data_IF_339037937663
#
_entry.id   IF_339037937663
#
_cell.length_a   1.000
_cell.length_b   1.000
_cell.length_c   1.000
_cell.angle_alpha   90.00
_cell.angle_beta   90.00
_cell.angle_gamma   90.00
#
_symmetry.space_group_name_H-M   'P 1'
#
loop_
_entity.id
_entity.type
_entity.pdbx_description
1 polymer ?
#
# COMPACT_ATOMS: atom_id res chain seq x y z
N UNK A 1 14.85 -7.48 6.91
CA UNK A 1 14.52 -6.22 5.95
C UNK A 1 14.30 -7.14 4.83
N UNK A 2 12.87 -6.18 4.28
CA UNK A 2 12.14 -6.22 3.18
C UNK A 2 13.64 -5.82 2.02
N UNK A 3 14.36 -6.52 0.99
CA UNK A 3 14.98 -6.42 0.24
C UNK A 3 14.42 -6.31 -1.13
N UNK A 4 13.82 -4.91 -1.66
CA UNK A 4 13.11 -4.90 -2.39
C UNK A 4 13.59 -5.32 -4.24
N UNK A 5 15.22 -5.71 -4.25
CA UNK A 5 15.75 -5.99 -5.09
C UNK A 5 14.89 -7.64 -6.04
N UNK A 6 14.46 -7.60 -7.04
CA UNK A 6 13.76 -8.26 -8.28
C UNK A 6 12.27 -8.11 -7.64
N UNK A 7 11.99 -6.46 -7.10
CA UNK A 7 10.51 -5.98 -7.53
C UNK A 7 10.33 -4.77 -8.53
N UNK A 8 9.43 -5.17 -9.63
CA UNK A 8 9.35 -4.17 -10.62
C UNK A 8 8.29 -3.39 -10.52
N UNK A 9 7.26 -3.75 -9.34
CA UNK A 9 6.36 -2.31 -9.68
C UNK A 9 5.43 -3.02 -7.86
N UNK A 10 5.14 -1.65 -7.06
CA UNK A 10 3.80 -2.09 -5.80
C UNK A 10 3.02 -1.60 -6.27
N UNK A 11 1.73 -2.10 -6.17
CA UNK A 11 0.37 -1.69 -6.03
C UNK A 11 -0.11 -1.34 -5.12
N UNK A 12 -1.04 -0.19 -4.51
CA UNK A 12 -2.04 0.24 -3.28
C UNK A 12 -3.25 0.10 -4.16
N UNK A 13 -4.32 -0.52 -3.62
CA UNK A 13 -5.46 -0.70 -4.41
C UNK A 13 -6.41 -0.19 -3.21
N UNK A 14 -7.01 0.29 -3.12
CA UNK A 14 -7.80 0.26 -2.27
C UNK A 14 -9.26 0.40 -2.24
N UNK A 15 -10.57 -0.29 -1.96
CA UNK A 15 -11.52 -0.33 -2.02
C UNK A 15 -12.49 -0.15 -0.68
N UNK A 16 -13.24 1.20 -1.07
CA UNK A 16 -14.55 1.41 0.18
C UNK A 16 -14.70 -0.32 0.32
N UNK A 17 -15.58 -0.09 1.83
CA UNK A 17 -16.37 -1.07 2.04
C UNK A 17 -17.28 -0.52 2.68
N UNK A 18 -18.34 -1.59 3.01
CA UNK A 18 -19.82 -0.54 3.24
C UNK A 18 -19.82 -0.14 4.96
N UNK A 19 -18.97 -0.71 5.33
CA UNK A 19 -18.71 -0.08 6.98
C UNK A 19 -17.93 0.66 7.05
N UNK A 20 -18.46 2.04 7.83
CA UNK A 20 -18.26 3.18 7.75
C UNK A 20 -16.69 3.55 8.39
N UNK A 21 -15.84 4.38 7.54
CA UNK A 21 -14.38 4.45 7.99
C UNK A 21 -13.48 2.95 7.49
N UNK A 22 -13.37 2.38 6.94
CA UNK A 22 -13.01 1.03 6.36
C UNK A 22 -13.21 0.63 4.93
N UNK A 23 -11.89 0.56 4.41
CA UNK A 23 -11.21 0.43 2.93
C UNK A 23 -10.84 -1.65 3.30
N UNK A 24 -10.50 -2.01 2.19
CA UNK A 24 -9.93 -3.32 1.63
C UNK A 24 -8.90 -2.69 1.06
N UNK A 25 -7.89 -2.78 1.59
CA UNK A 25 -6.30 -2.03 0.78
C UNK A 25 -5.81 -3.28 0.26
N UNK A 26 -5.56 -3.70 -0.73
CA UNK A 26 -4.47 -4.84 -1.51
C UNK A 26 -3.27 -4.24 -2.00
N UNK A 27 -2.68 -5.28 -1.51
CA UNK A 27 -0.81 -4.79 -1.75
C UNK A 27 -0.50 -5.98 -2.74
N UNK A 28 -0.23 -5.47 -4.17
CA UNK A 28 0.30 -6.08 -5.24
C UNK A 28 1.85 -6.12 -5.67
N UNK A 29 2.49 -6.50 -5.33
CA UNK A 29 3.45 -6.62 -6.00
C UNK A 29 4.16 -7.26 -7.08
N UNK A 30 4.33 -6.79 -7.67
CA UNK A 30 5.04 -7.25 -8.89
C UNK A 30 6.23 -7.59 -8.77
N UNK A 31 6.92 -8.84 -9.24
CA UNK A 31 8.31 -8.85 -9.15
C UNK A 31 8.96 -8.71 -10.99
N UNK A 32 9.83 -9.01 -11.45
CA UNK A 32 10.82 -8.60 -12.41
C UNK A 32 10.59 -9.32 -13.08
N UNK A 33 10.57 -11.05 -12.87
CA UNK A 33 9.77 -11.77 -13.46
C UNK A 33 8.57 -11.92 -14.07
N UNK A 34 7.66 -10.64 -13.51
CA UNK A 34 6.22 -10.59 -13.63
C UNK A 34 5.48 -11.42 -13.06
N UNK A 35 5.99 -12.39 -12.04
CA UNK A 35 4.72 -12.89 -10.58
C UNK A 35 4.56 -12.04 -10.06
N UNK A 36 3.21 -11.96 -9.31
CA UNK A 36 3.06 -11.18 -8.72
C UNK A 36 2.79 -12.11 -7.12
N UNK A 37 2.63 -11.57 -6.07
CA UNK A 37 2.37 -11.62 -4.62
C UNK A 37 1.17 -10.63 -4.26
N UNK A 38 0.06 -11.10 -3.81
CA UNK A 38 -1.00 -10.33 -3.36
C UNK A 38 -1.37 -10.65 -1.86
N UNK A 39 -1.63 -9.43 -1.07
CA UNK A 39 -1.80 -8.97 0.21
C UNK A 39 -3.14 -8.06 0.32
N UNK A 40 -4.10 -8.59 1.15
CA UNK A 40 -4.92 -7.87 1.31
C UNK A 40 -5.33 -7.57 2.99
N UNK A 41 -5.42 -6.34 2.94
CA UNK A 41 -5.62 -5.67 4.72
C UNK A 41 -7.78 -5.44 4.55
N UNK A 42 -7.99 -5.42 6.15
CA UNK A 42 -8.50 -4.38 6.09
C UNK A 42 -8.41 -3.28 6.87
N UNK A 43 -8.52 -2.07 6.32
CA UNK A 43 -8.04 -0.67 6.75
C UNK A 43 -8.53 -0.09 7.20
N UNK A 44 -8.34 0.88 8.10
CA UNK A 44 -8.76 1.68 8.96
C UNK A 44 -8.09 3.18 9.26
N UNK A 45 -8.60 4.18 9.60
CA UNK A 45 -7.82 5.41 9.70
C UNK A 45 -8.61 5.68 10.94
N UNK A 46 -7.54 5.56 11.77
CA UNK A 46 -7.87 5.92 13.39
C UNK A 46 -7.56 7.18 13.70
N UNK A 47 -6.38 7.68 12.70
CA UNK A 47 -6.15 9.21 12.66
C UNK A 47 -5.53 10.17 11.80
N UNK A 48 -6.28 11.45 11.77
CA UNK A 48 -5.97 11.62 10.47
C UNK A 48 -4.39 11.77 9.46
N UNK A 49 -4.49 10.93 8.33
CA UNK A 49 -3.73 10.71 7.68
C UNK A 49 -2.87 9.22 8.45
N UNK A 50 -3.26 8.70 9.36
CA UNK A 50 -2.40 7.45 9.99
C UNK A 50 -3.64 6.58 9.72
N UNK A 51 -3.61 5.45 8.98
CA UNK A 51 -4.22 3.96 8.70
C UNK A 51 -3.55 2.67 9.55
N UNK A 52 -4.60 1.71 10.07
CA UNK A 52 -3.88 0.71 10.68
C UNK A 52 -4.49 -0.56 9.80
N UNK A 53 -4.29 -1.71 9.12
CA UNK A 53 -4.36 -2.39 8.40
C UNK A 53 -3.82 -3.69 8.80
N UNK A 54 -5.05 -4.75 9.47
CA UNK A 54 -5.29 -6.11 9.61
C UNK A 54 -5.04 -6.88 8.60
N UNK A 55 -4.06 -7.92 8.18
CA UNK A 55 -4.54 -8.69 7.12
C UNK A 55 -5.38 -10.29 8.14
N UNK A 56 -5.99 -11.12 6.77
CA UNK A 56 -6.63 -12.40 7.51
C UNK A 56 -5.63 -13.16 7.87
N UNK A 57 -6.39 -13.68 9.17
CA UNK A 57 -5.88 -14.84 10.25
C UNK A 57 -6.59 -15.40 9.98
N UNK A 58 -5.80 -17.05 9.86
CA UNK A 58 -6.00 -18.21 9.78
C UNK A 58 -6.33 -18.81 11.11
N UNK A 59 -7.07 -19.89 11.40
CA UNK A 59 -8.42 -19.94 10.85
C UNK A 59 -9.51 -19.39 11.15
N UNK A 60 -9.24 -18.31 12.32
CA UNK A 60 -10.17 -17.01 13.11
C UNK A 60 -9.07 -16.00 13.40
N UNK A 61 -10.47 -14.90 12.64
CA UNK A 61 -10.00 -13.21 12.64
C UNK A 61 -9.39 -12.87 14.52
N UNK A 62 -7.98 -12.42 14.43
CA UNK A 62 -7.86 -12.71 16.12
C UNK A 62 -6.89 -11.21 15.53
N UNK A 63 -7.10 -9.96 15.72
CA UNK A 63 -5.92 -9.26 15.59
C UNK A 63 -4.65 -9.12 16.28
N UNK A 64 -4.12 -9.98 17.32
CA UNK A 64 -3.32 -10.47 18.20
C UNK A 64 -2.56 -11.70 17.86
N UNK A 65 -3.32 -12.04 16.81
CA UNK A 65 -2.50 -13.41 16.43
C UNK A 65 -0.94 -13.45 16.11
N UNK A 66 0.10 -13.78 16.11
CA UNK A 66 1.21 -13.79 15.46
C UNK A 66 1.11 -14.37 13.53
N UNK A 67 -0.18 -15.01 13.38
CA UNK A 67 -0.32 -15.25 12.35
C UNK A 67 -0.90 -13.94 11.51
N UNK A 68 -0.99 -12.91 11.85
CA UNK A 68 -1.56 -11.90 11.64
C UNK A 68 -0.43 -11.00 10.64
N UNK A 69 -0.54 -10.50 9.51
CA UNK A 69 0.49 -9.58 9.09
C UNK A 69 -0.41 -8.04 9.60
N UNK A 70 0.08 -7.12 10.06
CA UNK A 70 -0.25 -6.05 10.53
C UNK A 70 0.76 -5.01 9.36
N UNK A 71 -0.35 -3.68 8.94
CA UNK A 71 0.48 -2.53 8.57
C UNK A 71 0.29 -1.40 9.24
N UNK A 72 0.69 -0.08 9.98
CA UNK A 72 0.54 0.99 9.47
C UNK A 72 1.07 2.07 9.06
N UNK A 73 0.08 2.83 8.11
CA UNK A 73 0.41 3.77 7.24
C UNK A 73 0.12 5.27 7.88
N UNK A 74 1.47 5.81 7.37
CA UNK A 74 1.04 6.92 8.17
C UNK A 74 1.83 7.94 6.50
N UNK A 75 0.53 8.57 6.32
CA UNK A 75 0.88 9.82 5.19
C UNK A 75 1.99 11.28 6.05
N UNK A 76 3.03 11.10 5.35
CA UNK A 76 3.86 12.48 5.54
C UNK A 76 3.53 13.31 5.25
N UNK A 77 3.26 13.53 3.78
CA UNK A 77 3.17 14.87 2.69
C UNK A 77 2.51 14.45 1.60
N UNK A 78 1.83 15.46 0.97
CA UNK A 78 1.40 15.54 -0.13
C UNK A 78 1.21 16.30 -1.55
N UNK A 79 2.57 16.67 -1.87
CA UNK A 79 3.42 17.49 -2.73
C UNK A 79 2.76 18.00 -3.71
N UNK A 80 1.54 17.03 -4.18
CA UNK A 80 0.66 17.54 -5.43
C UNK A 80 -0.39 16.30 -5.46
N UNK A 81 -1.52 16.91 -5.84
CA UNK A 81 -2.46 15.68 -5.69
C UNK A 81 -2.38 14.24 -6.02
N UNK A 82 -1.20 14.08 -7.24
CA UNK A 82 -0.84 12.54 -7.82
C UNK A 82 0.25 12.00 -6.72
N UNK A 83 0.83 12.83 -6.06
CA UNK A 83 1.90 12.53 -5.22
C UNK A 83 2.02 12.28 -3.78
N UNK A 84 1.77 10.93 -2.83
CA UNK A 84 1.83 11.03 -1.65
C UNK A 84 3.40 10.50 -0.86
N UNK A 85 3.69 11.00 0.48
CA UNK A 85 4.80 10.65 0.80
C UNK A 85 4.14 9.88 2.04
N UNK A 86 4.88 8.31 2.28
CA UNK A 86 3.87 7.44 3.05
C UNK A 86 5.27 6.58 3.64
N UNK A 87 4.76 6.63 5.23
CA UNK A 87 5.65 5.36 5.57
C UNK A 87 4.79 4.33 6.10
N UNK A 88 5.14 3.18 5.84
CA UNK A 88 4.60 1.78 6.14
C UNK A 88 5.41 0.70 7.03
N UNK A 89 4.78 0.68 7.79
CA UNK A 89 5.09 -0.23 9.32
C UNK A 89 4.57 -1.14 8.80
N UNK A 90 5.16 -2.46 8.94
CA UNK A 90 4.90 -3.90 8.49
C UNK A 90 5.06 -4.51 9.96
N UNK A 91 4.39 -5.52 10.60
CA UNK A 91 4.22 -6.30 12.00
C UNK A 91 3.98 -7.51 11.85
N UNK A 92 4.17 -8.60 12.26
CA UNK A 92 3.69 -9.85 12.64
C UNK A 92 2.58 -9.58 14.40
N UNK A 93 1.51 -10.11 14.05
CA UNK A 93 0.36 -9.55 14.86
C UNK A 93 0.44 -8.04 15.38
N UNK A 94 -1.15 -7.35 15.31
CA UNK A 94 -1.71 -6.01 15.29
C UNK A 94 -1.11 -5.75 16.93
N UNK A 95 -0.93 -6.24 18.12
CA UNK A 95 0.03 -5.91 19.06
C UNK A 95 1.70 -5.58 19.38
N UNK A 96 2.00 -5.94 17.64
CA UNK A 96 3.40 -5.75 18.07
C UNK A 96 3.64 -4.09 17.72
N UNK A 97 4.22 -3.61 18.57
CA UNK A 97 4.64 -1.88 18.09
C UNK A 97 5.49 -1.61 16.58
N UNK A 98 5.31 -0.76 16.23
CA UNK A 98 6.14 -0.87 15.00
C UNK A 98 7.47 -0.27 15.38
N UNK A 99 8.47 -0.62 14.38
CA UNK A 99 9.46 -0.07 14.63
C UNK A 99 10.04 1.33 14.87
N UNK A 100 10.88 2.15 15.49
CA UNK A 100 11.31 3.15 15.78
C UNK A 100 11.15 3.81 14.16
N UNK A 101 10.69 5.38 14.19
CA UNK A 101 10.49 6.03 12.84
C UNK A 101 11.50 5.99 11.55
N UNK A 102 12.69 5.85 11.99
CA UNK A 102 13.73 6.03 11.64
C UNK A 102 14.21 4.61 10.86
N UNK A 103 13.89 3.47 11.16
CA UNK A 103 14.04 2.13 10.61
C UNK A 103 12.48 1.53 9.65
N UNK A 104 11.49 2.55 9.83
CA UNK A 104 10.54 2.61 8.80
C UNK A 104 10.66 2.95 7.56
N UNK A 105 10.30 1.74 6.47
CA UNK A 105 10.53 1.99 5.05
C UNK A 105 9.63 3.97 4.55
N UNK A 106 10.03 4.51 3.79
CA UNK A 106 9.68 5.59 3.56
C UNK A 106 9.52 5.17 2.10
N UNK A 107 8.14 6.02 1.04
CA UNK A 107 7.31 5.10 -0.06
C UNK A 107 6.97 6.90 -0.57
N UNK A 108 7.72 6.92 -1.73
CA UNK A 108 7.33 8.12 -2.65
C UNK A 108 6.23 7.49 -3.47
N UNK A 109 5.20 7.74 -3.45
CA UNK A 109 3.73 7.03 -4.55
C UNK A 109 2.96 7.94 -5.30
N UNK A 110 2.76 7.51 -6.25
CA UNK A 110 2.16 8.21 -7.34
C UNK A 110 0.47 7.56 -7.34
N UNK A 111 -0.70 8.06 -7.76
CA UNK A 111 -1.82 7.66 -8.11
C UNK A 111 -1.46 7.39 -9.46
N UNK A 112 -0.64 8.12 -10.63
CA UNK A 112 -0.41 7.53 -12.09
C UNK A 112 0.74 6.31 -11.60
N UNK A 113 0.66 5.43 -13.06
CA UNK A 113 1.07 4.46 -13.23
C UNK A 113 2.82 4.94 -13.00
N UNK A 114 2.95 6.48 -13.83
CA UNK A 114 4.40 7.04 -13.35
C UNK A 114 3.82 8.33 -13.51
N UNK A 115 4.42 8.89 -12.41
CA UNK A 115 4.60 10.14 -12.36
C UNK A 115 5.92 10.75 -13.25
N UNK A 116 5.16 11.88 -13.89
CA UNK A 116 5.91 12.81 -15.12
C UNK A 116 6.43 13.87 -14.32
N UNK A 117 5.56 14.48 -13.39
CA UNK A 117 5.77 16.17 -12.59
C UNK A 117 7.36 15.52 -11.80
N UNK A 118 8.50 15.57 -12.25
CA UNK A 118 9.77 15.25 -11.22
C UNK A 118 9.69 16.56 -10.10
N UNK A 119 8.64 17.31 -10.44
CA UNK A 119 8.68 18.04 -9.10
C UNK A 119 8.36 17.60 -7.80
N UNK A 120 7.46 17.09 -8.61
CA UNK A 120 6.98 16.85 -7.29
C UNK A 120 7.41 15.47 -6.60
N UNK A 121 7.90 14.61 -7.57
CA UNK A 121 9.00 13.51 -6.80
C UNK A 121 10.17 14.39 -6.29
N UNK A 122 10.72 15.15 -6.62
CA UNK A 122 11.61 15.90 -5.53
C UNK A 122 11.41 16.56 -3.98
N UNK A 123 10.21 17.15 -4.49
CA UNK A 123 9.51 17.72 -3.19
C UNK A 123 9.72 16.50 -1.86
N UNK A 124 9.05 15.70 -2.54
CA UNK A 124 8.36 14.09 -1.80
C UNK A 124 9.70 13.93 -1.05
N UNK A 125 10.90 13.50 -2.05
CA UNK A 125 12.82 13.65 -1.45
C UNK A 125 13.00 14.63 -0.51
N UNK A 126 12.70 15.38 -0.62
CA UNK A 126 13.00 16.62 0.28
C UNK A 126 12.02 16.41 1.27
N UNK A 127 10.90 16.50 1.50
CA UNK A 127 9.92 16.05 2.87
C UNK A 127 10.55 14.72 3.70
N UNK A 128 10.86 13.59 2.48
CA UNK A 128 11.15 12.25 3.31
C UNK A 128 12.52 12.46 4.41
N UNK A 129 13.59 13.26 2.97
CA UNK A 129 14.86 13.27 3.67
C UNK A 129 14.89 14.48 5.47
N UNK A 130 14.00 15.18 5.25
CA UNK A 130 13.83 15.95 6.49
C UNK A 130 13.19 15.60 7.53
N UNK A 131 12.58 14.60 7.37
CA UNK A 131 11.75 13.97 8.17
C UNK A 131 12.96 12.67 8.60
N UNK A 132 13.28 11.95 8.01
CA UNK A 132 14.09 11.18 9.01
C UNK A 132 15.84 10.81 8.52
N UNK A 133 16.60 11.70 8.48
CA UNK A 133 17.67 12.43 7.42
C UNK A 133 18.03 11.80 6.39
N UNK A 134 19.18 11.91 5.31
CA UNK A 134 19.03 11.04 4.55
C UNK A 134 19.22 10.26 4.20
N UNK A 135 18.38 9.88 3.33
CA UNK A 135 17.83 8.36 2.64
C UNK A 135 18.17 8.17 1.39
N UNK A 136 18.48 7.02 1.39
CA UNK A 136 18.81 6.27 -0.37
C UNK A 136 17.68 5.67 -0.89
N UNK A 137 17.00 6.65 -2.06
CA UNK A 137 15.92 6.44 -3.10
C UNK A 137 16.12 5.07 -4.28
N UNK A 138 15.26 4.85 -4.35
CA UNK A 138 15.01 3.85 -5.45
C UNK A 138 14.59 3.76 -6.21
N UNK A 139 14.31 3.83 -7.48
CA UNK A 139 13.18 3.81 -8.15
C UNK A 139 12.90 2.81 -8.63
N UNK A 140 11.49 2.54 -8.62
CA UNK A 140 10.92 0.88 -9.13
C UNK A 140 11.28 0.59 -10.77
N UNK A 141 11.48 -0.07 -11.81
CA UNK A 141 11.47 -0.39 -12.79
C UNK A 141 10.06 -0.27 -13.41
N UNK A 142 8.94 -0.37 -13.06
CA UNK A 142 7.08 -0.26 -13.41
C UNK A 142 7.20 -0.65 -14.99
N UNK A 143 7.50 -2.25 -15.20
CA UNK A 143 7.20 -2.80 -16.32
C UNK A 143 5.90 -3.35 -16.67
N UNK A 144 5.55 -3.83 -15.23
CA UNK A 144 4.39 -4.25 -15.51
C UNK A 144 3.16 -3.16 -16.25
N UNK A 145 2.57 -4.03 -17.19
CA UNK A 145 1.65 -3.07 -17.64
C UNK A 145 0.21 -3.18 -17.41
N UNK A 146 -0.20 -3.48 -16.66
CA UNK A 146 -1.27 -3.01 -15.23
C UNK A 146 -0.88 -3.78 -13.99
N UNK A 147 0.15 -2.93 -13.24
CA UNK A 147 0.11 -3.69 -11.82
C UNK A 147 -0.72 -3.36 -10.71
N UNK A 148 -2.04 -2.65 -11.25
CA UNK A 148 -3.15 -2.91 -10.45
C UNK A 148 -4.42 -3.05 -10.77
N UNK A 149 -4.57 -4.74 -11.28
CA UNK A 149 -5.81 -5.19 -11.98
C UNK A 149 -7.06 -4.61 -10.83
N UNK A 150 -7.57 -4.19 -11.69
CA UNK A 150 -9.24 -3.65 -11.07
C UNK A 150 -10.07 -5.56 -10.34
N UNK A 151 -10.24 -5.65 -9.45
CA UNK A 151 -11.23 -6.61 -9.23
C UNK A 151 -12.01 -6.86 -10.34
N UNK A 152 -11.85 -8.10 -11.59
CA UNK A 152 -13.09 -8.30 -11.51
C UNK A 152 -14.69 -8.35 -11.19
N UNK A 153 -15.28 -6.96 -11.23
CA UNK A 153 -16.58 -7.22 -10.26
C UNK A 153 -17.43 -8.76 -10.79
N UNK A 154 -17.34 -9.41 -10.11
CA UNK A 154 -18.17 -10.60 -11.31
C UNK A 154 -19.08 -10.28 -12.20
N UNK A 155 -19.51 -10.70 -13.25
CA UNK A 155 -20.86 -10.03 -14.53
C UNK A 155 -22.00 -11.25 -13.43
N UNK A 156 -22.72 -10.80 -12.68
CA UNK A 156 -24.16 -10.85 -12.33
C UNK A 156 -24.93 -10.54 -13.61
N UNK A 157 -24.51 -12.00 -14.33
CA UNK A 157 -25.39 -11.90 -15.51
C UNK A 157 -27.29 -12.14 -15.23
N UNK A 158 -27.48 -11.51 -14.73
CA UNK A 158 -29.19 -11.52 -14.72
C UNK A 158 -29.69 -11.19 -15.95
N UNK A 159 -30.28 -12.54 -16.57
CA UNK A 159 -30.29 -12.76 -17.62
C UNK A 159 -32.17 -12.71 -17.37
N UNK A 160 -32.84 -11.84 -17.29
CA UNK A 160 -34.72 -12.23 -17.47
C UNK A 160 -34.70 -11.78 -18.54
N UNK A 161 -35.69 -12.71 -19.01
CA UNK A 161 -36.73 -12.15 -19.83
C UNK A 161 -36.40 -11.32 -21.77
N UNK A 162 -37.00 -12.15 -22.95
CA UNK A 162 -38.35 -11.37 -22.93
C UNK A 162 -37.84 -12.36 -25.04
N UNK A 163 -39.00 -13.22 -25.51
CA UNK A 163 -38.62 -13.89 -26.50
C UNK A 163 -39.72 -14.80 -26.79
#
# INVERSE_FOLDING_TARGET
SIQYQGVDSICFDFNSTIAEATSIMRTIITKTDMSTIELSYIEKEYDAGAFGGVGPTFPVYMDSSVGAMATNDFTIDHPCDSVYVMKRCFRLGGLSPCPPAEKIPVFILSTKKKEDNSSCIAQGIQTANKENGPLDFMTLPRKAKNPCPSLSTGGSGSGGGSG
#
